data_IF_185051917648
#
_entry.id   IF_185051917648
#
_cell.length_a   1.000
_cell.length_b   1.000
_cell.length_c   1.000
_cell.angle_alpha   90.00
_cell.angle_beta   90.00
_cell.angle_gamma   90.00
#
_symmetry.space_group_name_H-M   'P 1'
#
loop_
_entity.id
_entity.type
_entity.pdbx_description
1 polymer ?
#
# COMPACT_ATOMS: atom_id res chain seq x y z
N UNK A 1 -21.44 17.63 56.73
CA UNK A 1 -22.04 19.08 56.74
C UNK A 1 -22.76 19.44 55.76
N UNK A 2 -23.94 20.15 56.64
CA UNK A 2 -25.23 19.54 56.11
C UNK A 2 -25.45 21.30 55.11
N UNK A 3 -25.87 21.36 54.66
CA UNK A 3 -26.31 22.75 53.16
C UNK A 3 -26.75 23.31 53.81
N UNK A 4 -26.35 23.95 55.04
CA UNK A 4 -27.59 25.28 55.72
C UNK A 4 -27.96 26.44 54.31
N UNK A 5 -29.14 26.37 54.20
CA UNK A 5 -29.75 27.20 53.52
C UNK A 5 -29.44 28.71 53.59
N UNK A 6 -28.06 29.01 52.80
CA UNK A 6 -28.01 30.29 52.98
C UNK A 6 -28.62 31.64 52.49
N UNK A 7 -30.25 31.33 52.42
CA UNK A 7 -30.92 32.32 51.19
C UNK A 7 -31.92 32.72 52.73
N UNK A 8 -31.77 32.57 53.92
CA UNK A 8 -32.26 32.97 55.06
C UNK A 8 -31.80 33.91 55.95
N UNK A 9 -30.47 34.01 55.53
CA UNK A 9 -29.70 34.68 56.89
C UNK A 9 -29.37 36.29 56.89
N UNK A 10 -29.81 36.87 57.91
CA UNK A 10 -29.54 38.36 57.71
C UNK A 10 -27.98 38.99 57.15
N UNK A 11 -27.86 40.13 56.39
CA UNK A 11 -26.93 40.41 56.59
C UNK A 11 -25.60 40.05 57.04
N UNK A 12 -25.92 40.12 58.57
CA UNK A 12 -24.82 40.15 59.85
C UNK A 12 -23.92 38.96 59.99
N UNK A 13 -25.28 38.28 59.49
CA UNK A 13 -24.80 36.79 59.95
C UNK A 13 -24.32 35.63 58.62
N UNK A 14 -24.44 36.46 57.37
CA UNK A 14 -24.20 36.63 56.13
C UNK A 14 -22.06 36.33 56.36
N UNK A 15 -21.94 37.54 57.22
CA UNK A 15 -20.55 38.21 57.56
C UNK A 15 -19.73 37.16 58.24
N UNK A 16 -20.96 36.70 59.27
CA UNK A 16 -20.07 35.99 60.48
C UNK A 16 -19.70 34.54 59.41
N UNK A 17 -20.76 33.90 58.74
CA UNK A 17 -20.13 33.00 58.12
C UNK A 17 -19.03 32.99 56.74
N UNK A 18 -19.17 33.91 56.46
CA UNK A 18 -18.07 34.46 55.45
C UNK A 18 -16.62 34.67 56.42
N UNK A 19 -16.54 35.53 57.75
CA UNK A 19 -15.42 35.30 58.68
C UNK A 19 -15.17 33.80 59.25
N UNK A 20 -15.80 32.69 59.38
CA UNK A 20 -15.63 31.23 59.80
C UNK A 20 -15.17 30.74 58.51
N UNK A 21 -15.48 30.88 57.18
CA UNK A 21 -15.39 30.10 56.46
C UNK A 21 -13.70 30.59 56.16
N UNK A 22 -13.50 32.32 56.04
CA UNK A 22 -12.21 32.88 55.65
C UNK A 22 -11.00 32.09 57.05
N UNK A 23 -11.81 31.90 58.32
CA UNK A 23 -10.84 31.53 59.19
C UNK A 23 -10.42 30.19 58.93
N UNK A 24 -11.29 29.39 58.51
CA UNK A 24 -10.94 27.80 57.74
C UNK A 24 -10.09 27.68 57.09
N UNK A 25 -9.97 28.55 56.24
CA UNK A 25 -9.34 28.64 54.69
C UNK A 25 -7.71 29.09 55.19
N UNK A 26 -8.10 29.95 56.11
CA UNK A 26 -6.20 30.74 56.99
C UNK A 26 -5.63 29.27 58.03
N UNK A 27 -6.26 28.54 58.28
CA UNK A 27 -5.58 27.55 59.14
C UNK A 27 -5.32 26.14 58.48
N UNK A 28 -5.97 26.12 56.66
CA UNK A 28 -5.37 24.76 56.04
C UNK A 28 -4.51 25.38 55.28
N UNK A 29 -2.90 24.76 55.68
CA UNK A 29 -1.92 24.57 55.45
C UNK A 29 -0.92 25.80 54.59
N UNK A 30 -0.25 26.47 55.13
CA UNK A 30 0.94 27.10 55.15
C UNK A 30 1.52 26.40 53.86
N UNK A 31 0.88 26.47 52.37
CA UNK A 31 1.50 26.23 51.03
C UNK A 31 2.50 26.92 50.95
N UNK A 32 3.85 26.35 50.94
CA UNK A 32 4.90 27.31 50.49
C UNK A 32 4.68 28.11 48.70
N UNK A 33 5.01 28.88 48.72
CA UNK A 33 5.21 29.16 47.66
C UNK A 33 6.04 28.38 46.25
N UNK A 34 7.11 28.00 46.77
CA UNK A 34 7.90 26.75 45.94
C UNK A 34 6.65 25.34 45.90
N UNK A 35 6.16 24.85 46.85
CA UNK A 35 4.95 24.17 46.45
C UNK A 35 3.90 24.39 45.51
N UNK A 36 3.45 25.37 45.98
CA UNK A 36 2.27 26.19 44.68
C UNK A 36 3.17 25.90 43.10
N UNK A 37 4.41 26.80 43.46
CA UNK A 37 4.92 26.83 42.00
C UNK A 37 5.26 25.26 41.66
N UNK A 38 5.73 24.66 42.37
CA UNK A 38 5.98 22.95 42.10
C UNK A 38 5.02 22.82 40.96
N UNK A 39 3.69 22.73 41.72
CA UNK A 39 2.41 21.94 41.67
C UNK A 39 1.82 23.04 40.24
N UNK A 40 1.91 24.24 39.89
CA UNK A 40 1.74 25.22 38.59
C UNK A 40 2.84 24.41 37.55
N UNK A 41 3.79 24.22 37.43
CA UNK A 41 4.97 23.84 36.78
C UNK A 41 4.39 22.13 36.33
N UNK A 42 4.37 21.45 37.19
CA UNK A 42 3.78 20.02 36.84
C UNK A 42 2.57 19.98 36.13
N UNK A 43 1.64 20.56 35.78
CA UNK A 43 0.25 20.96 35.23
C UNK A 43 0.71 21.59 34.29
N UNK A 44 1.04 22.50 33.92
CA UNK A 44 2.12 23.13 33.00
C UNK A 44 2.67 21.96 31.74
N UNK A 45 3.66 21.35 32.39
CA UNK A 45 4.20 20.45 31.98
C UNK A 45 3.54 19.32 31.31
N UNK A 46 2.18 18.89 31.99
CA UNK A 46 1.10 17.97 31.63
C UNK A 46 0.85 18.13 30.49
N UNK A 47 0.25 19.77 30.39
CA UNK A 47 -0.59 19.86 29.36
C UNK A 47 0.33 19.92 28.10
N UNK A 48 1.36 20.74 28.17
CA UNK A 48 2.38 20.99 27.15
C UNK A 48 2.54 19.82 26.81
N UNK A 49 2.95 18.54 27.69
CA UNK A 49 3.06 17.49 27.02
C UNK A 49 1.93 16.34 26.21
N UNK A 50 1.12 16.36 26.72
CA UNK A 50 -0.75 15.96 26.24
C UNK A 50 -0.60 16.95 24.90
N UNK A 51 -0.23 18.00 24.66
CA UNK A 51 -0.40 18.64 23.34
C UNK A 51 0.79 18.30 22.24
N UNK A 52 1.89 18.26 22.71
CA UNK A 52 2.64 17.82 21.97
C UNK A 52 2.80 16.61 21.45
N UNK A 53 2.17 16.07 22.36
CA UNK A 53 2.10 14.04 22.09
C UNK A 53 1.38 14.22 21.04
N UNK A 54 -0.12 14.57 21.29
CA UNK A 54 -1.32 14.69 20.32
C UNK A 54 -0.32 15.34 18.96
N UNK A 55 0.11 16.51 18.70
CA UNK A 55 0.81 16.89 17.82
C UNK A 55 1.82 15.94 16.96
N UNK A 56 2.43 15.08 17.59
CA UNK A 56 3.37 14.16 17.01
C UNK A 56 2.51 12.74 16.93
N UNK A 57 1.50 12.25 17.38
CA UNK A 57 1.06 11.12 16.81
C UNK A 57 0.10 11.95 15.82
N UNK A 58 -0.36 13.21 15.39
CA UNK A 58 -1.44 13.46 14.27
C UNK A 58 -0.36 13.17 13.41
N UNK A 59 1.31 14.14 13.42
CA UNK A 59 2.57 14.12 12.56
C UNK A 59 2.43 12.89 11.83
N UNK A 60 2.85 11.74 12.83
CA UNK A 60 2.92 10.31 12.32
C UNK A 60 1.79 9.54 11.36
N UNK A 61 0.52 9.99 11.97
CA UNK A 61 -0.54 9.38 11.30
C UNK A 61 -0.68 9.79 10.42
N UNK A 62 -0.68 11.03 9.47
CA UNK A 62 -0.46 11.43 8.35
C UNK A 62 0.73 11.09 7.38
N UNK A 63 1.63 10.94 8.10
CA UNK A 63 3.35 10.63 7.00
C UNK A 63 2.94 9.04 7.11
N UNK A 64 2.57 8.45 7.80
CA UNK A 64 2.00 6.61 7.72
C UNK A 64 1.02 6.81 6.44
N UNK A 65 -0.02 7.37 7.07
CA UNK A 65 -0.89 7.56 5.61
C UNK A 65 -1.08 7.48 4.12
N UNK A 66 -0.06 8.87 3.84
CA UNK A 66 0.55 9.08 2.84
C UNK A 66 1.60 8.09 2.00
N UNK A 67 2.71 7.38 3.10
CA UNK A 67 3.18 6.69 2.43
C UNK A 67 2.80 5.11 2.17
N UNK A 68 1.65 5.03 3.13
CA UNK A 68 0.60 4.13 2.82
C UNK A 68 0.16 4.02 0.49
N UNK A 69 -0.61 5.16 0.77
CA UNK A 69 -1.21 5.70 -0.55
C UNK A 69 -0.24 5.71 -1.41
N UNK A 70 1.35 6.45 -1.32
CA UNK A 70 2.46 6.17 -2.37
C UNK A 70 2.76 4.76 -2.42
N UNK A 71 2.51 3.93 -1.32
CA UNK A 71 3.17 2.22 -2.14
C UNK A 71 2.00 1.90 -2.96
N UNK A 72 0.97 2.01 -2.65
CA UNK A 72 -0.75 1.47 -3.29
C UNK A 72 -0.70 1.85 -4.56
N UNK A 73 -0.41 3.26 -4.80
CA UNK A 73 -0.76 3.66 -6.30
C UNK A 73 0.77 3.40 -7.37
N UNK A 74 1.90 3.09 -6.63
CA UNK A 74 3.13 3.08 -7.32
C UNK A 74 3.62 1.47 -7.52
N UNK A 75 3.03 0.80 -6.22
CA UNK A 75 3.49 -0.14 -6.39
C UNK A 75 3.00 -1.60 -5.47
N UNK A 76 1.58 -1.92 -6.25
CA UNK A 76 0.84 -2.71 -6.28
C UNK A 76 0.91 -4.17 -5.93
N UNK A 77 0.73 -4.96 -4.78
CA UNK A 77 1.03 -6.38 -4.25
C UNK A 77 0.28 -7.01 -5.31
N UNK A 78 0.90 -8.24 -5.78
CA UNK A 78 -0.22 -9.21 -6.39
C UNK A 78 0.12 -10.76 -5.88
N UNK A 79 -0.94 -10.93 -5.81
CA UNK A 79 -0.82 -12.49 -5.93
C UNK A 79 -1.08 -13.75 -6.90
N UNK A 80 -0.19 -14.54 -6.92
CA UNK A 80 -0.10 -15.16 -8.06
C UNK A 80 -0.65 -16.60 -7.45
N UNK A 81 -1.80 -16.87 -9.04
CA UNK A 81 -2.68 -17.89 -9.00
C UNK A 81 -2.26 -18.50 -10.31
N UNK A 82 -2.40 -19.69 -9.95
CA UNK A 82 -2.18 -20.58 -10.74
C UNK A 82 -0.87 -21.06 -11.48
N UNK A 83 -0.47 -22.15 -12.09
CA UNK A 83 1.30 -22.67 -12.68
C UNK A 83 1.82 -21.85 -13.90
N UNK A 84 1.38 -21.20 -14.20
CA UNK A 84 1.50 -20.85 -16.48
C UNK A 84 2.52 -20.13 -15.92
N UNK A 85 3.01 -19.95 -14.55
CA UNK A 85 4.76 -18.91 -14.80
C UNK A 85 5.48 -19.69 -13.64
N UNK A 86 4.94 -20.98 -13.52
CA UNK A 86 5.86 -21.64 -12.91
C UNK A 86 6.86 -22.28 -14.27
N UNK A 87 8.19 -22.50 -13.49
CA UNK A 87 8.67 -22.42 -11.96
C UNK A 87 9.69 -21.23 -11.79
N UNK A 88 8.87 -19.63 -12.76
CA UNK A 88 9.29 -18.98 -12.17
C UNK A 88 8.38 -17.92 -11.10
N UNK A 89 7.35 -18.35 -11.20
CA UNK A 89 6.67 -17.89 -10.08
C UNK A 89 5.61 -18.98 -9.73
N UNK A 90 5.49 -19.23 -8.35
CA UNK A 90 4.65 -20.43 -8.03
C UNK A 90 3.69 -20.17 -7.00
N UNK A 91 2.03 -20.50 -7.22
CA UNK A 91 1.16 -20.32 -6.68
C UNK A 91 1.07 -19.76 -5.35
N UNK A 92 0.41 -18.82 -5.02
CA UNK A 92 0.62 -18.48 -3.42
C UNK A 92 1.50 -17.09 -2.93
N UNK A 93 2.72 -17.31 -4.45
CA UNK A 93 3.28 -16.15 -4.17
C UNK A 93 2.82 -14.48 -4.13
N UNK A 94 3.23 -13.60 -3.19
CA UNK A 94 3.24 -12.08 -3.20
C UNK A 94 4.25 -11.79 -4.16
N UNK A 95 4.09 -10.83 -5.55
CA UNK A 95 5.13 -10.29 -6.23
C UNK A 95 4.85 -8.62 -6.20
N UNK A 96 5.78 -7.67 -6.06
CA UNK A 96 5.29 -6.24 -6.44
C UNK A 96 5.52 -5.88 -7.96
N UNK A 97 4.83 -4.84 -8.29
CA UNK A 97 4.44 -4.85 -9.68
C UNK A 97 5.09 -3.58 -9.47
N UNK A 98 5.79 -2.56 -10.16
CA UNK A 98 6.33 -1.57 -10.55
C UNK A 98 5.13 -1.34 -11.90
N UNK A 99 4.70 0.41 -11.92
CA UNK A 99 3.52 0.30 -12.68
C UNK A 99 4.63 1.79 -13.58
N UNK A 100 4.38 1.61 -14.57
CA UNK A 100 4.50 2.62 -16.04
C UNK A 100 6.26 2.30 -16.27
N UNK A 101 6.97 1.25 -16.45
CA UNK A 101 8.11 1.33 -17.13
C UNK A 101 8.12 0.48 -18.44
N UNK A 102 9.28 1.06 -19.20
CA UNK A 102 9.23 0.78 -20.67
C UNK A 102 8.96 -0.62 -20.89
N UNK A 103 8.60 -1.61 -21.33
CA UNK A 103 8.73 -3.09 -21.43
C UNK A 103 10.02 -3.59 -22.54
N UNK A 104 10.33 -4.80 -22.13
CA UNK A 104 11.31 -5.36 -22.69
C UNK A 104 10.99 -6.80 -22.62
N UNK A 105 11.76 -7.77 -23.79
CA UNK A 105 11.63 -8.62 -24.11
C UNK A 105 12.54 -9.48 -22.82
N UNK A 106 11.72 -10.41 -22.25
CA UNK A 106 12.30 -10.82 -21.28
C UNK A 106 11.15 -10.36 -19.72
N UNK A 107 10.81 -9.17 -19.71
CA UNK A 107 10.17 -9.12 -18.33
C UNK A 107 8.70 -9.59 -18.37
N UNK A 108 8.49 -9.53 -17.09
CA UNK A 108 7.26 -10.63 -16.51
C UNK A 108 6.25 -9.36 -15.65
N UNK A 109 5.06 -9.36 -16.95
CA UNK A 109 3.81 -8.21 -17.23
C UNK A 109 2.75 -8.82 -16.52
N UNK A 110 1.57 -8.17 -15.33
CA UNK A 110 0.83 -8.43 -15.31
C UNK A 110 -0.74 -7.03 -16.23
N UNK A 111 -1.23 -7.95 -16.59
CA UNK A 111 -2.13 -7.49 -17.34
C UNK A 111 -3.84 -8.10 -17.47
N UNK A 112 -4.79 -7.25 -17.70
CA UNK A 112 -5.80 -7.63 -17.46
C UNK A 112 -6.40 -7.86 -18.87
N UNK A 113 -7.21 -9.89 -18.24
CA UNK A 113 -7.68 -9.99 -19.75
C UNK A 113 -9.44 -10.23 -19.61
N UNK A 114 -10.06 -9.24 -20.08
CA UNK A 114 -11.16 -8.88 -19.21
C UNK A 114 -11.63 -8.69 -17.73
N UNK A 115 -12.47 -9.62 -17.05
CA UNK A 115 -12.32 -9.26 -15.65
C UNK A 115 -11.24 -10.04 -14.65
N UNK A 116 -10.16 -11.23 -15.79
CA UNK A 116 -9.00 -11.81 -14.98
C UNK A 116 -7.30 -11.01 -15.17
N UNK A 117 -6.90 -11.36 -14.34
CA UNK A 117 -5.62 -10.30 -13.92
C UNK A 117 -4.93 -11.72 -14.40
N UNK A 118 -3.94 -11.38 -15.58
CA UNK A 118 -3.10 -12.79 -16.06
C UNK A 118 -1.33 -12.30 -15.82
N UNK A 119 -0.77 -12.82 -15.49
CA UNK A 119 0.93 -12.61 -15.47
C UNK A 119 1.86 -13.49 -16.62
N UNK A 120 1.90 -12.92 -17.48
CA UNK A 120 2.78 -13.47 -18.47
C UNK A 120 4.40 -12.78 -18.57
N UNK A 121 5.87 -13.52 -19.76
CA UNK A 121 6.42 -13.07 -19.76
C UNK A 121 6.28 -12.24 -21.59
N UNK A 122 7.09 -10.81 -21.78
CA UNK A 122 7.23 -10.94 -23.18
C UNK A 122 7.84 -11.20 -23.46
N UNK A 123 8.13 -11.94 -24.57
CA UNK A 123 8.83 -12.32 -25.55
C UNK A 123 8.77 -11.47 -26.76
N UNK A 124 7.93 -11.08 -27.63
CA UNK A 124 8.50 -10.26 -28.55
C UNK A 124 7.58 -8.92 -28.43
N UNK A 125 8.25 -7.49 -29.08
CA UNK A 125 7.73 -6.40 -29.14
C UNK A 125 7.30 -6.06 -30.09
N UNK A 126 6.43 -4.78 -30.34
CA UNK A 126 5.76 -4.42 -31.90
C UNK A 126 6.84 -4.28 -32.71
N UNK A 127 6.17 -5.29 -34.05
CA UNK A 127 6.60 -5.34 -34.92
C UNK A 127 7.78 -6.44 -35.70
N UNK A 128 7.72 -7.38 -34.53
CA UNK A 128 8.56 -8.13 -34.45
C UNK A 128 8.16 -9.47 -35.40
N UNK A 129 8.44 -10.49 -35.55
CA UNK A 129 8.24 -11.94 -36.33
C UNK A 129 8.39 -12.63 -35.05
N UNK A 130 7.40 -13.67 -34.46
CA UNK A 130 7.57 -14.93 -33.71
C UNK A 130 7.40 -16.18 -34.47
N UNK A 131 8.06 -17.16 -34.20
CA UNK A 131 7.77 -18.51 -34.65
C UNK A 131 8.05 -19.28 -33.51
N UNK A 132 7.17 -20.17 -33.36
CA UNK A 132 7.34 -21.27 -32.63
C UNK A 132 7.70 -22.80 -33.57
N UNK A 133 8.15 -23.74 -33.11
CA UNK A 133 8.90 -24.80 -33.86
C UNK A 133 7.80 -25.97 -33.26
N UNK A 134 7.63 -27.11 -33.63
CA UNK A 134 7.08 -28.61 -33.10
C UNK A 134 7.60 -28.46 -31.78
N UNK A 135 8.95 -28.77 -31.36
CA UNK A 135 9.75 -29.17 -30.10
C UNK A 135 9.47 -27.75 -29.40
N UNK A 136 8.68 -26.50 -29.64
CA UNK A 136 7.86 -25.42 -28.70
C UNK A 136 9.72 -24.78 -28.97
N UNK A 137 10.78 -24.59 -29.71
CA UNK A 137 11.65 -23.53 -29.77
C UNK A 137 11.11 -22.40 -30.38
N UNK A 138 11.69 -21.50 -29.33
CA UNK A 138 10.85 -19.57 -29.70
C UNK A 138 12.08 -19.11 -30.79
N UNK A 139 11.33 -18.53 -31.77
CA UNK A 139 12.74 -17.87 -31.86
C UNK A 139 11.89 -15.86 -32.78
N UNK A 140 12.56 -15.20 -32.46
CA UNK A 140 12.02 -13.57 -32.62
C UNK A 140 13.03 -13.17 -33.68
N UNK A 141 12.41 -13.08 -35.14
CA UNK A 141 13.26 -12.05 -35.89
C UNK A 141 14.44 -13.23 -36.58
N UNK A 142 13.79 -14.63 -36.74
CA UNK A 142 14.54 -15.26 -37.04
C UNK A 142 15.82 -15.58 -35.92
N UNK A 143 15.95 -15.10 -34.99
CA UNK A 143 16.60 -15.47 -33.93
C UNK A 143 16.05 -16.42 -32.80
N UNK A 144 16.60 -17.54 -32.45
CA UNK A 144 16.74 -18.60 -31.53
C UNK A 144 16.59 -17.52 -30.03
N UNK A 145 15.71 -17.67 -29.50
CA UNK A 145 15.31 -16.99 -27.99
C UNK A 145 16.09 -17.97 -26.92
N UNK A 146 16.67 -17.27 -26.27
CA UNK A 146 17.62 -18.30 -25.14
C UNK A 146 16.55 -18.44 -23.80
N UNK A 147 15.83 -19.50 -23.24
CA UNK A 147 15.16 -19.56 -22.63
C UNK A 147 15.35 -20.43 -21.23
N UNK A 148 16.16 -20.12 -20.59
CA UNK A 148 16.86 -20.67 -19.83
C UNK A 148 15.68 -20.85 -18.41
N UNK A 149 15.36 -19.63 -18.48
CA UNK A 149 14.10 -19.72 -17.36
C UNK A 149 12.76 -21.18 -17.48
N UNK A 150 12.14 -22.08 -18.50
CA UNK A 150 11.82 -23.03 -19.13
C UNK A 150 12.16 -24.40 -18.53
N UNK A 151 11.48 -24.96 -17.68
CA UNK A 151 11.89 -26.54 -17.08
C UNK A 151 11.96 -27.31 -18.65
N UNK A 152 10.65 -27.15 -19.17
CA UNK A 152 10.04 -27.91 -20.10
C UNK A 152 9.99 -27.04 -21.45
N UNK A 153 10.09 -27.63 -22.77
CA UNK A 153 9.60 -26.69 -23.93
C UNK A 153 8.44 -27.37 -24.50
N UNK A 154 7.46 -26.88 -24.90
CA UNK A 154 6.09 -27.17 -25.34
C UNK A 154 5.61 -25.97 -26.31
N UNK A 155 4.83 -26.67 -27.84
CA UNK A 155 4.61 -26.07 -28.66
C UNK A 155 3.33 -24.99 -27.74
N UNK A 156 2.68 -25.67 -26.68
CA UNK A 156 1.38 -25.50 -26.10
C UNK A 156 0.26 -25.44 -26.64
N UNK A 157 -0.79 -24.71 -26.29
CA UNK A 157 -2.03 -24.43 -27.38
C UNK A 157 -1.75 -23.03 -27.46
N UNK A 158 -1.51 -22.60 -29.02
CA UNK A 158 -1.43 -21.74 -29.93
C UNK A 158 -2.37 -21.63 -30.85
N UNK A 159 -3.07 -20.55 -30.06
CA UNK A 159 -4.48 -20.40 -31.32
C UNK A 159 -4.20 -19.34 -32.51
N UNK A 160 -2.80 -18.96 -32.38
CA UNK A 160 -2.05 -18.03 -34.10
C UNK A 160 -1.69 -18.79 -34.64
N UNK A 161 -1.63 -18.57 -35.49
CA UNK A 161 -1.07 -18.75 -36.89
C UNK A 161 0.51 -18.27 -36.95
N UNK A 162 1.64 -19.18 -36.88
CA UNK A 162 2.64 -19.13 -36.72
C UNK A 162 3.71 -19.04 -38.05
N UNK A 163 4.53 -18.37 -38.69
CA UNK A 163 5.03 -17.32 -37.90
C UNK A 163 4.05 -16.03 -38.11
N UNK A 164 3.98 -15.57 -36.77
CA UNK A 164 2.81 -14.41 -36.50
C UNK A 164 3.99 -13.42 -36.32
N UNK A 165 3.78 -11.90 -36.79
CA UNK A 165 3.62 -10.63 -36.74
C UNK A 165 3.22 -10.03 -35.86
N UNK A 166 3.98 -9.82 -34.94
CA UNK A 166 3.09 -8.42 -33.92
C UNK A 166 2.88 -7.27 -34.02
N UNK A 167 1.59 -7.43 -33.92
CA UNK A 167 1.34 -6.01 -34.53
C UNK A 167 1.62 -4.23 -33.69
N UNK A 168 1.63 -3.85 -34.08
CA UNK A 168 2.30 -2.39 -33.80
C UNK A 168 1.52 -1.88 -32.30
N UNK A 169 0.55 -1.91 -32.15
CA UNK A 169 0.42 -2.23 -30.34
C UNK A 169 -0.09 -2.98 -29.42
N UNK A 170 0.98 -4.34 -29.98
CA UNK A 170 0.95 -5.41 -29.39
C UNK A 170 1.45 -5.63 -28.86
N UNK A 171 2.26 -6.48 -27.90
CA UNK A 171 3.30 -7.56 -26.94
C UNK A 171 3.04 -8.89 -27.15
N UNK A 172 4.00 -9.88 -27.40
CA UNK A 172 3.63 -11.53 -28.13
C UNK A 172 3.91 -11.82 -26.19
N UNK A 173 2.79 -12.38 -25.77
CA UNK A 173 3.49 -12.86 -23.93
C UNK A 173 2.82 -14.09 -24.07
N UNK A 174 3.66 -14.43 -23.14
CA UNK A 174 4.22 -16.22 -22.86
C UNK A 174 3.60 -16.84 -21.48
N UNK A 175 3.36 -17.66 -20.97
CA UNK A 175 4.26 -18.22 -19.81
C UNK A 175 5.18 -19.33 -20.05
N UNK A 176 5.89 -19.46 -18.48
CA UNK A 176 7.09 -20.00 -18.11
C UNK A 176 6.95 -21.60 -18.39
N UNK A 177 5.86 -21.95 -17.93
CA UNK A 177 5.26 -23.02 -18.52
C UNK A 177 4.32 -23.20 -19.48
N UNK A 178 5.14 -23.72 -20.67
CA UNK A 178 4.99 -24.01 -21.75
C UNK A 178 3.37 -25.03 -21.94
N UNK A 179 3.79 -26.05 -21.49
CA UNK A 179 2.33 -27.51 -21.54
C UNK A 179 1.02 -26.48 -21.14
N UNK A 180 1.05 -25.63 -19.76
CA UNK A 180 -0.25 -25.35 -19.46
C UNK A 180 -0.69 -24.32 -19.51
N UNK A 181 0.59 -23.18 -20.70
CA UNK A 181 0.11 -21.58 -20.62
C UNK A 181 -0.46 -22.00 -22.69
N UNK A 182 -1.36 -21.15 -22.63
CA UNK A 182 -2.17 -20.12 -23.85
C UNK A 182 -0.86 -19.08 -24.10
N UNK A 183 -0.14 -19.34 -25.46
CA UNK A 183 0.34 -18.23 -25.89
C UNK A 183 -0.97 -17.34 -26.86
N UNK A 184 -0.46 -15.86 -26.16
CA UNK A 184 -1.51 -15.09 -26.51
C UNK A 184 -0.51 -13.76 -26.88
N UNK A 185 -1.11 -13.28 -28.23
CA UNK A 185 -0.78 -11.67 -28.71
C UNK A 185 -1.87 -10.91 -28.06
N UNK A 186 -1.31 -9.84 -27.41
CA UNK A 186 -2.53 -8.56 -27.03
C UNK A 186 -2.14 -7.83 -27.44
N UNK A 187 -3.43 -7.18 -27.61
CA UNK A 187 -4.02 -5.82 -28.29
C UNK A 187 -3.96 -4.66 -26.96
N UNK A 188 -3.53 -4.50 -26.32
CA UNK A 188 -3.82 -3.71 -25.23
C UNK A 188 -3.20 -4.07 -23.74
N UNK A 189 -1.70 -3.78 -23.46
CA UNK A 189 -1.22 -4.27 -22.45
C UNK A 189 -1.75 -2.19 -21.39
N UNK A 190 -2.70 -2.63 -21.42
CA UNK A 190 -3.87 -1.34 -20.41
C UNK A 190 -2.57 -1.73 -18.80
N UNK A 191 -1.29 -1.65 -19.05
CA UNK A 191 -0.87 -1.35 -17.67
C UNK A 191 -2.39 -0.59 -16.96
N UNK A 192 -2.43 -0.80 -15.51
CA UNK A 192 -3.68 -0.29 -15.02
C UNK A 192 -3.20 1.74 -14.81
N UNK A 193 -3.19 2.04 -16.08
CA UNK A 193 -2.53 3.78 -15.92
C UNK A 193 -4.32 4.33 -16.03
N UNK A 194 -5.03 4.76 -14.74
CA UNK A 194 -5.78 5.38 -14.95
C UNK A 194 -5.38 6.45 -15.87
N UNK A 195 -6.31 6.77 -17.00
CA UNK A 195 -6.36 7.67 -17.81
C UNK A 195 -7.41 7.63 -18.56
N UNK A 196 -8.59 8.27 -18.13
CA UNK A 196 -9.47 8.72 -19.26
C UNK A 196 -9.39 10.16 -19.82
#
# INVERSE_FOLDING_TARGET
>A
MEKKDLKHLSRSELVDVICEMKKDTTNSNDLTMEEIESEQKRLRDRVVYRKTLKGTIGILVVVAAISVLVATLWMPVLSIYGYSMSPTLEQGQYVVSVKDTELKSGDIVAFWQGNKLLVKRVIASPGQWVDIDVNGNVSVDGKALDEKYLNEKALGNCDIDLPHQVSESHWFLMGDNRDTSIAVSYTHLTLPTNRE
#
